data_IF_712030941605
#
_entry.id   IF_712030941605
#
_cell.length_a   1.000
_cell.length_b   1.000
_cell.length_c   1.000
_cell.angle_alpha   90.00
_cell.angle_beta   90.00
_cell.angle_gamma   90.00
#
_symmetry.space_group_name_H-M   'P 1'
#
loop_
_entity.id
_entity.type
_entity.pdbx_description
1 polymer ?
#
# COMPACT_ATOMS: atom_id res chain seq x y z
N UNK A 1 -18.24 -0.12 30.53
CA UNK A 1 -16.74 0.48 30.76
C UNK A 1 -15.67 0.26 29.86
N UNK A 2 -15.19 1.17 29.43
CA UNK A 2 -14.12 0.84 27.95
C UNK A 2 -12.63 0.35 28.76
N UNK A 3 -12.46 -0.78 28.09
CA UNK A 3 -10.95 -0.59 28.06
C UNK A 3 -10.72 -1.51 27.52
N UNK A 4 -9.63 -1.29 26.22
CA UNK A 4 -9.06 -2.61 24.85
C UNK A 4 -8.07 -1.67 24.53
N UNK A 5 -6.80 -1.47 25.49
CA UNK A 5 -5.60 -0.95 24.98
C UNK A 5 -5.13 -2.52 24.33
N UNK A 6 -4.16 -2.25 22.93
CA UNK A 6 -3.65 -3.23 22.45
C UNK A 6 -2.29 -2.48 21.71
N UNK A 7 -1.04 -3.01 22.24
CA UNK A 7 0.06 -3.04 22.19
C UNK A 7 0.62 -2.73 20.53
N UNK A 8 1.29 -1.83 19.88
CA UNK A 8 1.37 -1.83 18.64
C UNK A 8 3.65 -1.55 18.85
N UNK A 9 2.94 -3.08 18.25
CA UNK A 9 5.33 -3.43 18.04
C UNK A 9 5.36 -3.32 16.72
N UNK A 10 5.54 -2.45 16.16
CA UNK A 10 5.77 -1.89 15.07
C UNK A 10 5.69 -0.13 15.80
N UNK A 11 7.69 0.24 15.75
CA UNK A 11 7.91 1.76 16.26
C UNK A 11 7.63 2.69 15.21
N UNK A 12 7.46 2.13 13.34
CA UNK A 12 7.58 3.22 12.46
C UNK A 12 6.35 3.86 12.11
N UNK A 13 4.79 2.97 12.03
CA UNK A 13 4.01 3.60 11.85
C UNK A 13 3.35 4.75 13.58
N UNK A 14 3.75 4.65 13.94
CA UNK A 14 3.20 5.36 15.32
C UNK A 14 3.03 6.83 15.27
N UNK A 15 4.30 7.21 14.45
CA UNK A 15 3.95 9.04 14.58
C UNK A 15 3.24 10.05 13.43
N UNK A 16 2.98 9.32 12.46
CA UNK A 16 2.01 9.70 11.79
C UNK A 16 0.44 10.35 12.02
N UNK A 17 0.54 10.56 13.03
CA UNK A 17 -0.70 10.84 13.67
C UNK A 17 -0.87 12.36 14.17
N UNK A 18 -1.46 12.95 13.36
CA UNK A 18 -3.07 13.98 13.78
C UNK A 18 -3.38 14.58 12.96
N UNK A 19 -3.53 14.81 11.36
CA UNK A 19 -4.07 15.57 11.11
C UNK A 19 -5.26 15.54 9.77
N UNK A 20 -4.81 14.30 8.92
CA UNK A 20 -6.07 13.78 7.76
C UNK A 20 -6.98 12.99 8.22
N UNK A 21 -7.19 12.28 9.05
CA UNK A 21 -8.80 11.44 9.33
C UNK A 21 -9.86 11.99 9.63
N UNK A 22 -11.12 12.62 9.46
CA UNK A 22 -12.05 13.10 9.87
C UNK A 22 -13.21 11.76 9.56
N UNK A 23 -13.15 10.47 10.20
CA UNK A 23 -13.96 9.50 9.74
C UNK A 23 -13.66 8.11 10.68
N UNK A 24 -15.13 7.27 10.62
CA UNK A 24 -14.22 6.22 11.49
C UNK A 24 -13.60 4.90 10.66
N UNK A 25 -12.55 5.11 11.10
CA UNK A 25 -11.73 4.27 10.71
C UNK A 25 -11.32 2.37 10.62
N UNK A 26 -11.21 2.07 9.79
CA UNK A 26 -11.54 0.55 10.07
C UNK A 26 -9.69 -0.38 9.71
N UNK A 27 -8.91 -0.49 11.16
CA UNK A 27 -7.61 -0.71 10.62
C UNK A 27 -7.23 -1.95 10.47
N UNK A 28 -6.38 -2.68 9.41
CA UNK A 28 -5.92 -3.96 9.20
C UNK A 28 -6.37 -5.07 8.32
N UNK A 29 -6.05 -5.15 6.99
CA UNK A 29 -6.79 -6.14 6.41
C UNK A 29 -6.01 -6.68 5.63
N UNK A 30 -4.68 -7.06 5.46
CA UNK A 30 -3.99 -7.86 4.20
C UNK A 30 -3.21 -9.28 4.56
N UNK A 31 -2.76 -9.56 5.83
CA UNK A 31 -2.14 -10.36 6.11
C UNK A 31 -2.51 -11.97 6.65
N UNK A 32 -3.71 -12.10 6.31
CA UNK A 32 -4.27 -13.35 6.84
C UNK A 32 -5.53 -13.51 5.68
N UNK A 33 -5.25 -13.15 4.99
CA UNK A 33 -6.98 -13.49 3.69
C UNK A 33 -6.22 -13.90 2.83
N UNK A 34 -7.02 -15.23 2.14
CA UNK A 34 -6.28 -16.35 1.13
C UNK A 34 -6.76 -15.59 -0.15
N UNK A 35 -4.78 -15.76 -1.38
CA UNK A 35 -4.93 -14.91 -2.11
C UNK A 35 -6.27 -14.56 -3.16
N UNK A 36 -6.89 -15.99 -3.39
CA UNK A 36 -7.71 -16.11 -3.93
C UNK A 36 -9.46 -15.45 -4.00
N UNK A 37 -9.12 -14.57 -2.15
CA UNK A 37 -10.61 -13.64 -1.81
C UNK A 37 -9.92 -12.20 -1.74
N UNK A 38 -8.73 -11.83 -2.30
CA UNK A 38 -8.29 -10.59 -1.69
C UNK A 38 -8.86 -9.64 -2.35
N UNK A 39 -9.49 -9.66 -3.74
CA UNK A 39 -9.71 -9.18 -4.88
C UNK A 39 -11.12 -8.73 -4.28
N UNK A 40 -11.86 -9.71 -3.80
CA UNK A 40 -13.52 -9.36 -3.61
C UNK A 40 -13.62 -8.76 -2.11
N UNK A 41 -12.66 -9.31 -1.13
CA UNK A 41 -12.48 -8.37 -0.22
C UNK A 41 -12.66 -6.31 -0.43
N UNK A 42 -11.24 -6.38 -1.05
CA UNK A 42 -11.29 -4.92 -1.07
C UNK A 42 -12.26 -4.17 -1.80
N UNK A 43 -12.95 -5.08 -3.03
CA UNK A 43 -13.98 -3.92 -3.66
C UNK A 43 -15.37 -3.78 -2.59
N UNK A 44 -15.61 -5.39 -1.69
CA UNK A 44 -16.67 -4.83 -0.59
C UNK A 44 -16.43 -3.54 0.27
N UNK A 45 -15.00 -3.58 0.82
CA UNK A 45 -14.52 -2.68 1.89
C UNK A 45 -13.80 -1.38 1.12
N UNK A 46 -14.00 -1.39 0.46
CA UNK A 46 -14.29 -0.31 -1.06
C UNK A 46 -15.46 0.39 -0.89
N UNK A 47 -16.43 -0.94 -1.47
CA UNK A 47 -17.73 0.03 -0.88
C UNK A 47 -18.77 0.17 -0.17
N UNK A 48 -18.04 -0.33 1.07
CA UNK A 48 -18.48 0.26 2.37
C UNK A 48 -17.95 1.56 3.24
N UNK A 49 -16.83 1.31 2.47
CA UNK A 49 -16.06 2.93 3.00
C UNK A 49 -16.76 3.81 2.39
N UNK A 50 -16.88 3.99 1.19
CA UNK A 50 -18.01 4.88 0.34
C UNK A 50 -19.32 4.85 1.11
N UNK A 51 -19.66 4.27 1.07
CA UNK A 51 -21.36 3.98 1.63
C UNK A 51 -21.60 4.43 2.88
N UNK A 52 -20.40 4.04 4.10
CA UNK A 52 -20.71 4.52 5.17
C UNK A 52 -19.55 5.51 5.99
N UNK A 53 -18.93 6.34 4.98
CA UNK A 53 -17.84 7.25 5.09
C UNK A 53 -16.57 7.16 6.01
N UNK A 54 -16.00 5.44 5.93
CA UNK A 54 -15.22 5.28 6.61
C UNK A 54 -13.61 5.06 5.67
N UNK A 55 -13.06 5.37 6.60
CA UNK A 55 -11.47 5.05 5.67
C UNK A 55 -11.04 3.73 5.93
N UNK A 56 -10.37 3.09 5.19
CA UNK A 56 -9.99 1.58 5.41
C UNK A 56 -8.43 2.30 5.03
N UNK A 57 -7.56 1.75 6.21
CA UNK A 57 -6.16 1.58 5.79
C UNK A 57 -5.56 0.38 5.79
N UNK A 58 -5.30 -0.26 5.10
CA UNK A 58 -4.54 -1.72 4.30
C UNK A 58 -3.09 -1.26 4.28
N UNK A 59 -2.06 -2.89 4.82
CA UNK A 59 -1.02 -2.67 4.62
C UNK A 59 -0.64 -4.04 4.19
N UNK A 60 -0.16 -3.96 2.90
CA UNK A 60 -0.29 -5.11 2.40
C UNK A 60 1.22 -5.70 1.69
N UNK A 61 1.55 -7.13 1.22
CA UNK A 61 3.02 -7.30 0.60
C UNK A 61 2.87 -7.33 -0.70
N UNK A 62 1.23 -7.23 -1.43
CA UNK A 62 0.82 -7.23 -2.68
C UNK A 62 1.15 -6.05 -2.93
N UNK A 63 2.24 -5.36 -3.40
CA UNK A 63 2.33 -4.04 -3.79
C UNK A 63 1.40 -3.12 -5.29
N UNK A 64 1.27 -4.51 -6.33
CA UNK A 64 0.31 -4.41 -7.07
C UNK A 64 -1.01 -4.45 -7.15
N UNK A 65 -1.23 -5.45 -6.09
CA UNK A 65 -2.72 -5.16 -5.67
C UNK A 65 -2.88 -3.98 -5.09
N UNK A 66 -2.03 -3.39 -4.47
CA UNK A 66 -2.51 -2.12 -3.38
C UNK A 66 -2.31 -1.00 -4.58
N UNK A 67 -1.29 -0.94 -5.25
CA UNK A 67 -1.13 0.13 -6.44
C UNK A 67 -2.98 0.31 -7.09
N UNK A 68 -3.30 -0.78 -7.62
CA UNK A 68 -4.57 -0.81 -8.48
C UNK A 68 -6.11 -0.67 -7.48
N UNK A 69 -6.00 -0.76 -6.13
CA UNK A 69 -7.40 -0.74 -5.47
C UNK A 69 -7.42 0.34 -4.31
N UNK A 70 -6.32 1.20 -4.24
CA UNK A 70 -5.42 2.14 -3.32
C UNK A 70 -6.29 3.43 -3.85
N UNK A 71 -6.56 4.62 -3.23
CA UNK A 71 -7.39 6.11 -3.85
C UNK A 71 -5.68 6.24 -3.24
N UNK A 72 -5.17 6.30 -2.29
CA UNK A 72 -3.39 6.86 -1.64
C UNK A 72 -3.03 6.11 -1.33
N UNK A 73 -1.70 5.87 -1.21
CA UNK A 73 -0.92 5.39 -0.92
C UNK A 73 0.13 6.02 0.05
N UNK A 74 1.08 5.59 1.13
CA UNK A 74 2.10 5.54 1.68
C UNK A 74 3.17 4.82 1.55
N UNK A 75 4.03 5.50 0.52
CA UNK A 75 5.87 4.62 0.76
C UNK A 75 6.69 5.36 1.31
N UNK A 76 6.92 4.25 2.11
CA UNK A 76 8.72 4.58 3.12
C UNK A 76 9.56 4.27 2.00
N UNK A 77 10.47 5.41 2.12
CA UNK A 77 12.09 5.56 1.07
C UNK A 77 13.02 4.91 2.00
N UNK A 78 13.91 4.55 1.49
CA UNK A 78 15.34 3.47 2.38
C UNK A 78 15.44 5.03 3.50
N UNK A 79 16.06 6.47 2.99
CA UNK A 79 16.11 7.11 3.78
C UNK A 79 15.09 7.39 5.30
N UNK A 80 13.80 7.01 5.09
CA UNK A 80 12.78 6.91 6.27
C UNK A 80 12.11 8.51 5.95
N UNK A 81 12.12 8.46 4.33
CA UNK A 81 10.75 9.43 4.03
C UNK A 81 9.93 9.23 4.12
N UNK A 82 8.66 9.24 4.59
CA UNK A 82 7.24 8.73 3.91
C UNK A 82 6.68 9.93 3.46
N UNK A 83 6.07 9.59 2.20
CA UNK A 83 5.60 10.21 0.93
C UNK A 83 4.33 9.21 0.75
N UNK A 84 3.44 10.60 0.65
CA UNK A 84 1.98 9.83 0.55
C UNK A 84 1.07 10.60 -0.48
N UNK A 85 0.95 9.99 -2.01
CA UNK A 85 0.26 10.15 -2.80
C UNK A 85 -0.61 9.01 -3.72
N UNK A 86 -1.06 10.05 -4.78
CA UNK A 86 -1.89 8.81 -5.40
C UNK A 86 -0.86 8.13 -6.22
N UNK A 87 -1.82 6.29 -6.20
CA UNK A 87 -0.63 5.23 -6.92
C UNK A 87 -0.39 6.24 -8.47
N UNK A 88 -1.10 6.72 -9.23
CA UNK A 88 -0.60 7.18 -10.43
C UNK A 88 0.60 7.83 -10.07
N UNK A 89 0.72 9.37 -9.27
CA UNK A 89 1.50 10.03 -9.32
C UNK A 89 2.75 9.46 -8.76
N UNK A 90 3.04 8.35 -7.39
CA UNK A 90 4.16 7.80 -6.86
C UNK A 90 4.29 6.89 -8.11
N UNK A 91 3.65 6.52 -8.83
CA UNK A 91 4.65 5.67 -10.22
C UNK A 91 5.38 6.50 -10.86
N UNK A 92 4.54 7.86 -11.56
CA UNK A 92 5.56 8.60 -12.61
C UNK A 92 6.74 9.07 -11.78
N UNK A 93 6.38 8.82 -10.21
CA UNK A 93 7.63 9.91 -9.36
C UNK A 93 8.57 9.18 -10.09
N UNK A 94 8.98 7.97 -9.87
CA UNK A 94 9.96 6.70 -10.27
C UNK A 94 10.54 6.33 -8.43
N UNK A 95 9.45 6.59 -7.50
CA UNK A 95 10.28 6.58 -6.28
C UNK A 95 9.98 5.06 -5.89
N UNK A 96 8.69 4.15 -6.96
CA UNK A 96 8.53 2.91 -6.46
C UNK A 96 9.65 2.26 -6.93
N UNK A 97 10.08 2.43 -8.62
CA UNK A 97 11.35 1.49 -8.80
C UNK A 97 12.34 1.65 -7.94
N UNK A 98 12.43 3.48 -7.62
CA UNK A 98 13.73 3.42 -6.34
C UNK A 98 13.58 2.79 -4.82
N UNK A 99 12.21 2.40 -4.62
CA UNK A 99 12.38 1.19 -3.37
C UNK A 99 12.25 0.13 -3.86
N UNK A 100 11.61 -0.35 -4.80
CA UNK A 100 11.59 -1.70 -4.84
C UNK A 100 12.48 -2.49 -6.11
N UNK A 101 13.07 -1.84 -7.02
CA UNK A 101 13.49 -2.59 -8.03
C UNK A 101 15.42 -3.72 -6.98
N UNK A 102 14.85 -4.82 -7.87
CA UNK A 102 15.91 -5.59 -7.00
C UNK A 102 16.48 -6.43 -7.84
N UNK A 103 17.81 -6.95 -8.29
CA UNK A 103 18.45 -8.04 -9.44
C UNK A 103 18.24 -7.20 -10.84
N UNK A 104 17.02 -8.32 -11.56
CA UNK A 104 16.31 -7.88 -12.86
C UNK A 104 15.17 -7.54 -12.49
N UNK A 105 14.66 -7.54 -11.20
CA UNK A 105 13.11 -7.11 -11.49
C UNK A 105 13.14 -5.24 -11.32
N UNK A 106 12.21 -4.63 -12.43
CA UNK A 106 11.96 -3.66 -12.58
C UNK A 106 10.55 -3.25 -12.53
N UNK A 107 10.41 -1.95 -11.67
CA UNK A 107 8.91 -1.29 -11.97
C UNK A 107 8.57 -0.55 -13.36
N UNK A 108 7.23 -0.69 -14.17
CA UNK A 108 6.65 -0.16 -15.13
C UNK A 108 5.95 0.53 -15.13
N UNK A 109 5.89 2.08 -14.70
CA UNK A 109 4.46 3.00 -14.41
C UNK A 109 3.85 3.14 -15.02
N UNK A 110 3.79 2.61 -16.45
CA UNK A 110 2.10 2.59 -17.46
C UNK A 110 1.90 1.56 -16.90
N UNK A 111 2.34 0.73 -16.94
CA UNK A 111 1.54 -0.87 -16.79
C UNK A 111 1.24 -1.40 -15.13
N UNK A 112 2.09 -0.51 -14.41
CA UNK A 112 1.56 -0.58 -12.51
C UNK A 112 1.84 -2.34 -12.33
N UNK A 113 3.12 -2.90 -12.84
CA UNK A 113 3.97 -3.78 -13.05
C UNK A 113 5.05 -4.06 -12.28
N UNK A 114 5.76 -5.38 -12.30
CA UNK A 114 6.91 -5.47 -11.91
C UNK A 114 7.20 -6.22 -13.18
N UNK A 115 8.02 -6.32 -13.89
CA UNK A 115 8.70 -6.89 -15.55
C UNK A 115 10.60 -7.84 -15.26
N UNK A 116 10.96 -8.49 -15.23
CA UNK A 116 11.84 -8.95 -15.49
C UNK A 116 12.61 -8.35 -16.69
N UNK A 117 13.80 -7.75 -16.55
CA UNK A 117 14.60 -7.61 -17.71
C UNK A 117 15.56 -8.64 -18.29
N UNK A 118 15.52 -8.85 -19.16
CA UNK A 118 16.31 -9.75 -20.21
C UNK A 118 17.35 -10.53 -19.40
N UNK A 119 18.06 -11.33 -19.43
CA UNK A 119 19.69 -11.30 -19.13
C UNK A 119 20.25 -10.87 -20.58
N UNK A 120 21.14 -10.13 -19.91
CA UNK A 120 22.07 -9.28 -21.21
C UNK A 120 23.12 -10.86 -21.70
N UNK A 121 22.66 -11.22 -23.01
CA UNK A 121 22.87 -12.41 -23.53
C UNK A 121 24.19 -11.67 -24.51
N UNK A 122 25.03 -10.82 -23.78
CA UNK A 122 26.65 -10.50 -24.47
C UNK A 122 27.75 -11.55 -23.76
N UNK A 123 28.01 -12.12 -23.85
CA UNK A 123 29.85 -12.70 -23.58
C UNK A 123 29.66 -13.62 -24.85
#
# INVERSE_FOLDING_TARGET
>A
MTSTGVELRDPTIGHARRRAFRGRTVTEIASKVNVARRGELVDVLGRLAREQNLTVVMSTHELELALRVSDRMWLLEADRTLTCDTPAALAESGRIGAAFDRGRMRFDPRRMVFDLEAEDSRV
#
